data_IF_582503384309
#
_entry.id   IF_582503384309
#
_cell.length_a   1.000
_cell.length_b   1.000
_cell.length_c   1.000
_cell.angle_alpha   90.00
_cell.angle_beta   90.00
_cell.angle_gamma   90.00
#
_symmetry.space_group_name_H-M   'P 1'
#
loop_
_entity.id
_entity.type
_entity.pdbx_description
1 polymer ?
#
# COMPACT_ATOMS: atom_id res chain seq x y z
N UNK A 1 -33.67 -35.30 -48.63
CA UNK A 1 -33.50 -35.21 -50.16
C UNK A 1 -32.84 -34.36 -51.28
N UNK A 2 -32.02 -34.04 -51.55
CA UNK A 2 -31.64 -32.70 -52.63
C UNK A 2 -31.73 -31.29 -52.03
N UNK A 3 -31.17 -30.57 -52.18
CA UNK A 3 -29.48 -30.39 -52.98
C UNK A 3 -29.96 -29.39 -54.00
N UNK A 4 -28.67 -28.67 -54.26
CA UNK A 4 -28.72 -27.81 -55.73
C UNK A 4 -29.32 -26.37 -55.67
N UNK A 5 -28.21 -25.52 -55.32
CA UNK A 5 -27.42 -24.93 -56.49
C UNK A 5 -28.50 -23.39 -57.19
N UNK A 6 -27.62 -22.50 -57.11
CA UNK A 6 -27.19 -21.92 -58.17
C UNK A 6 -26.32 -21.06 -58.36
N UNK A 7 -25.69 -21.08 -59.41
CA UNK A 7 -23.82 -20.59 -58.41
C UNK A 7 -24.43 -19.82 -60.22
N UNK A 8 -22.82 -18.41 -60.08
CA UNK A 8 -22.75 -17.16 -61.32
C UNK A 8 -23.32 -16.39 -61.71
N UNK A 9 -22.96 -15.06 -61.84
CA UNK A 9 -21.81 -14.98 -62.37
C UNK A 9 -21.40 -13.06 -62.03
N UNK A 10 -20.56 -12.56 -62.03
CA UNK A 10 -19.84 -11.68 -62.83
C UNK A 10 -19.10 -11.03 -61.63
N UNK A 11 -18.01 -10.18 -61.94
CA UNK A 11 -16.69 -10.71 -62.33
C UNK A 11 -15.82 -9.84 -62.15
N UNK A 12 -14.39 -10.97 -61.13
CA UNK A 12 -13.48 -10.94 -61.05
C UNK A 12 -12.57 -9.88 -61.52
N UNK A 13 -12.08 -8.61 -61.07
CA UNK A 13 -11.29 -7.93 -61.32
C UNK A 13 -9.84 -8.21 -61.34
N UNK A 14 -8.90 -8.92 -61.95
CA UNK A 14 -7.63 -9.29 -61.57
C UNK A 14 -6.92 -7.57 -61.71
N UNK A 15 -6.59 -7.45 -60.36
CA UNK A 15 -5.63 -6.31 -60.41
C UNK A 15 -4.31 -6.82 -59.42
N UNK A 16 -3.23 -7.03 -60.71
CA UNK A 16 -1.67 -6.66 -60.58
C UNK A 16 -1.03 -6.79 -59.19
N UNK A 17 -0.16 -7.54 -58.89
CA UNK A 17 0.88 -7.40 -58.08
C UNK A 17 1.74 -6.31 -58.63
N UNK A 18 1.56 -5.34 -57.70
CA UNK A 18 3.30 -4.68 -57.26
C UNK A 18 2.61 -3.78 -56.11
N UNK A 19 3.52 -4.21 -54.88
CA UNK A 19 4.05 -3.40 -54.13
C UNK A 19 4.98 -4.58 -52.76
N UNK A 20 5.42 -4.79 -53.40
CA UNK A 20 6.33 -5.37 -52.26
C UNK A 20 7.06 -4.24 -51.33
N UNK A 21 6.49 -3.70 -50.04
CA UNK A 21 6.64 -2.65 -48.95
C UNK A 21 8.47 -2.95 -49.06
N UNK A 22 8.99 -2.30 -49.51
CA UNK A 22 10.67 -1.76 -49.28
C UNK A 22 11.00 -1.49 -48.06
N UNK A 23 10.95 -3.18 -46.77
CA UNK A 23 11.34 -2.68 -45.77
C UNK A 23 12.76 -1.71 -46.09
N UNK A 24 13.02 -0.59 -45.02
CA UNK A 24 14.23 0.00 -45.08
C UNK A 24 15.34 -0.41 -45.28
N UNK A 25 16.35 -1.01 -45.66
CA UNK A 25 17.77 -1.32 -45.88
C UNK A 25 18.41 -0.54 -44.78
N UNK A 26 18.03 -0.72 -43.72
CA UNK A 26 18.75 0.50 -43.09
C UNK A 26 20.24 -0.15 -42.77
N UNK A 27 21.53 1.01 -43.44
CA UNK A 27 22.36 0.86 -44.20
C UNK A 27 23.01 0.09 -43.16
N UNK A 28 24.01 -1.08 -43.47
CA UNK A 28 25.00 -1.83 -42.83
C UNK A 28 25.68 -1.03 -41.92
N UNK A 29 26.00 0.18 -42.25
CA UNK A 29 26.96 1.24 -41.62
C UNK A 29 26.35 1.75 -40.28
N UNK A 30 24.87 1.90 -40.83
CA UNK A 30 23.95 2.64 -39.38
C UNK A 30 23.79 1.51 -38.58
N UNK A 31 23.11 0.14 -38.89
CA UNK A 31 23.15 -1.12 -37.83
C UNK A 31 24.84 -0.96 -37.33
N UNK A 32 25.60 -0.93 -37.38
CA UNK A 32 26.81 -1.19 -36.92
C UNK A 32 27.03 0.09 -35.66
N UNK A 33 26.95 1.01 -36.43
CA UNK A 33 26.97 2.47 -35.50
C UNK A 33 26.05 2.36 -34.62
N UNK A 34 24.93 2.03 -34.41
CA UNK A 34 24.11 2.05 -33.12
C UNK A 34 24.30 0.89 -32.26
N UNK A 35 25.01 -0.55 -32.83
CA UNK A 35 25.00 -1.62 -32.27
C UNK A 35 26.37 -1.01 -31.41
N UNK A 36 27.30 -0.35 -32.06
CA UNK A 36 29.08 0.00 -31.11
C UNK A 36 28.47 1.23 -30.59
N UNK A 37 27.46 1.82 -30.78
CA UNK A 37 26.96 2.79 -29.66
C UNK A 37 26.51 2.69 -28.68
N UNK A 38 25.26 1.53 -28.29
CA UNK A 38 24.66 0.36 -27.34
C UNK A 38 25.80 -0.16 -26.78
N UNK A 39 27.01 -0.89 -27.32
CA UNK A 39 28.13 -1.42 -26.55
C UNK A 39 29.25 -0.66 -25.91
N UNK A 40 29.56 0.79 -26.34
CA UNK A 40 29.95 2.08 -25.85
C UNK A 40 29.25 2.35 -24.15
N UNK A 41 27.74 2.56 -24.53
CA UNK A 41 27.01 2.95 -23.72
C UNK A 41 27.13 2.00 -22.22
N UNK A 42 27.15 0.93 -22.70
CA UNK A 42 27.11 -0.73 -22.00
C UNK A 42 28.50 -0.68 -20.87
N UNK A 43 29.42 -0.05 -21.67
CA UNK A 43 30.73 -0.06 -21.41
C UNK A 43 31.30 0.57 -20.31
N UNK A 44 30.62 2.11 -20.78
CA UNK A 44 30.50 3.64 -19.91
C UNK A 44 29.66 3.10 -18.30
N UNK A 45 29.19 2.59 -18.25
CA UNK A 45 28.11 2.22 -17.48
C UNK A 45 28.75 1.34 -16.28
N UNK A 46 30.03 0.62 -16.36
CA UNK A 46 30.71 -0.48 -15.81
C UNK A 46 32.06 -0.01 -15.22
N UNK A 47 32.24 1.60 -15.08
CA UNK A 47 33.46 2.02 -14.79
C UNK A 47 33.34 3.07 -14.00
N UNK A 48 32.65 3.87 -13.94
CA UNK A 48 31.90 4.48 -12.46
C UNK A 48 31.66 4.10 -10.91
N UNK A 49 32.85 3.55 -10.88
CA UNK A 49 33.25 2.94 -9.58
C UNK A 49 34.49 3.23 -8.89
N UNK A 50 35.45 4.35 -9.46
CA UNK A 50 36.72 5.12 -8.82
C UNK A 50 36.43 5.56 -7.75
N UNK A 51 36.64 5.17 -7.03
CA UNK A 51 36.98 6.25 -5.52
C UNK A 51 37.14 7.58 -5.91
N UNK A 52 35.99 8.27 -4.55
CA UNK A 52 37.15 9.43 -4.21
C UNK A 52 37.04 8.92 -2.85
N UNK A 53 37.95 8.51 -2.78
CA UNK A 53 38.45 8.65 -0.69
C UNK A 53 38.33 9.70 0.00
N UNK A 54 36.88 10.32 0.53
CA UNK A 54 37.10 10.88 1.54
C UNK A 54 36.23 10.92 2.25
N UNK A 55 36.33 9.90 4.00
CA UNK A 55 35.89 9.29 5.03
C UNK A 55 34.63 9.65 5.07
N UNK A 56 34.19 8.61 5.64
CA UNK A 56 32.60 8.38 6.41
C UNK A 56 31.76 7.96 5.13
N UNK A 57 31.36 6.90 4.54
CA UNK A 57 29.77 6.47 4.02
C UNK A 57 29.88 5.55 2.93
N UNK A 58 30.39 4.31 3.10
CA UNK A 58 30.37 3.18 1.90
C UNK A 58 28.95 2.57 1.94
N UNK A 59 28.46 3.17 0.53
CA UNK A 59 27.53 2.68 -0.65
C UNK A 59 28.00 2.55 -1.76
N UNK A 60 28.16 1.27 -1.99
CA UNK A 60 28.35 1.09 -4.10
C UNK A 60 28.52 -0.58 -4.34
N UNK A 61 27.43 -1.49 -5.13
CA UNK A 61 26.97 -2.72 -4.99
C UNK A 61 28.41 -3.42 -5.75
N UNK A 62 28.39 -4.29 -5.56
CA UNK A 62 29.49 -5.66 -6.40
C UNK A 62 28.26 -6.87 -6.99
N UNK A 63 28.12 -6.91 -7.70
CA UNK A 63 27.63 -8.02 -8.55
C UNK A 63 29.10 -9.27 -8.27
N UNK A 64 28.93 -10.27 -7.56
CA UNK A 64 30.09 -11.20 -7.27
C UNK A 64 29.72 -12.60 -8.42
N UNK A 65 30.33 -13.16 -9.22
CA UNK A 65 30.19 -14.39 -9.69
C UNK A 65 29.60 -15.39 -9.06
N UNK A 66 29.56 -16.02 -9.39
CA UNK A 66 28.84 -17.45 -8.95
C UNK A 66 29.79 -17.90 -7.84
N UNK A 67 29.69 -18.37 -6.57
CA UNK A 67 30.59 -18.98 -5.68
C UNK A 67 30.63 -17.96 -4.34
N UNK A 68 30.13 -16.63 -4.56
CA UNK A 68 30.79 -15.80 -3.23
C UNK A 68 30.13 -16.27 -1.88
N UNK A 69 30.60 -16.26 -0.81
CA UNK A 69 30.12 -16.11 0.65
C UNK A 69 29.26 -14.71 0.23
N UNK A 70 28.19 -14.48 1.23
CA UNK A 70 27.83 -13.00 1.23
C UNK A 70 28.11 -12.17 2.20
N UNK A 71 28.93 -11.51 0.98
CA UNK A 71 29.62 -10.28 1.50
C UNK A 71 28.53 -9.43 2.17
N UNK A 72 27.77 -9.74 3.74
CA UNK A 72 26.77 -9.03 4.49
C UNK A 72 27.18 -7.49 4.46
N UNK A 73 26.31 -5.95 3.76
CA UNK A 73 26.91 -4.99 3.51
C UNK A 73 26.21 -4.81 4.69
N UNK A 74 27.66 -4.46 5.82
CA UNK A 74 27.76 -3.80 6.85
C UNK A 74 27.19 -2.50 7.20
N UNK A 75 25.91 -2.14 7.29
CA UNK A 75 24.98 -1.34 7.17
C UNK A 75 23.68 -1.47 7.66
N UNK A 76 22.90 -0.41 8.50
CA UNK A 76 21.75 -0.67 8.92
C UNK A 76 20.83 -0.76 7.92
N UNK A 77 20.37 -1.55 8.02
CA UNK A 77 18.66 -1.80 7.04
C UNK A 77 17.93 -1.32 8.24
N UNK A 78 17.40 -0.09 7.20
CA UNK A 78 15.89 0.42 8.34
C UNK A 78 14.85 -0.30 8.81
N UNK A 79 14.21 -0.31 9.34
CA UNK A 79 12.77 -1.54 9.58
C UNK A 79 12.13 -1.25 8.17
N UNK A 80 11.30 -2.41 8.02
CA UNK A 80 10.14 -2.16 7.43
C UNK A 80 8.90 -2.52 7.92
N UNK A 81 7.80 -1.82 7.96
CA UNK A 81 6.60 -1.64 8.43
C UNK A 81 5.18 -1.66 7.67
N UNK A 82 4.34 -2.47 7.94
CA UNK A 82 3.61 -2.57 7.13
C UNK A 82 2.09 -2.45 7.87
N UNK A 83 0.59 -1.62 7.83
CA UNK A 83 -0.65 -1.20 8.91
C UNK A 83 -1.76 -1.04 7.66
N UNK A 84 -2.51 -2.24 8.20
CA UNK A 84 -4.06 -1.56 7.45
C UNK A 84 -5.18 -1.94 8.49
N UNK A 85 -6.42 -1.38 8.22
CA UNK A 85 -7.73 -1.33 8.65
C UNK A 85 -8.02 -2.50 8.41
N UNK A 86 -8.84 -3.39 9.59
CA UNK A 86 -9.31 -4.68 9.14
C UNK A 86 -10.45 -4.62 10.03
N UNK A 87 -11.90 -4.92 9.12
CA UNK A 87 -13.23 -4.81 9.18
C UNK A 87 -13.89 -3.72 9.50
N UNK A 88 -14.80 -3.17 10.18
CA UNK A 88 -15.77 -2.14 10.07
C UNK A 88 -15.20 -1.36 11.33
N UNK A 89 -15.08 -0.39 11.42
CA UNK A 89 -15.16 1.22 12.56
C UNK A 89 -16.38 0.69 13.82
N UNK A 90 -16.36 0.13 14.67
CA UNK A 90 -17.54 0.18 15.62
C UNK A 90 -17.23 1.55 16.70
N UNK A 91 -18.59 2.15 17.07
CA UNK A 91 -18.96 3.93 17.42
C UNK A 91 -18.94 2.92 19.09
N UNK A 92 -18.73 4.18 19.62
CA UNK A 92 -19.09 4.28 21.05
C UNK A 92 -19.49 5.11 21.50
N UNK A 93 -20.50 4.92 21.97
CA UNK A 93 -21.88 5.79 22.15
C UNK A 93 -22.40 5.91 23.64
N UNK A 94 -22.38 7.14 24.49
CA UNK A 94 -22.86 6.97 25.71
C UNK A 94 -24.00 7.37 25.45
N UNK A 95 -24.86 6.81 26.59
CA UNK A 95 -26.50 6.96 26.67
C UNK A 95 -26.84 7.60 28.15
N UNK A 96 -27.79 8.41 27.93
CA UNK A 96 -28.29 9.15 29.12
C UNK A 96 -29.41 8.35 29.83
N UNK A 97 -30.02 8.35 30.93
CA UNK A 97 -30.88 7.97 31.30
C UNK A 97 -32.13 8.48 30.68
N UNK A 98 -32.35 9.01 29.39
CA UNK A 98 -33.49 9.44 28.41
C UNK A 98 -33.72 9.06 27.55
N UNK A 99 -32.30 7.74 27.31
CA UNK A 99 -31.67 7.42 26.09
C UNK A 99 -31.31 7.86 24.76
N UNK A 100 -30.87 9.32 25.28
CA UNK A 100 -29.87 10.20 23.98
C UNK A 100 -28.59 9.35 24.49
N UNK A 101 -27.80 9.25 23.13
CA UNK A 101 -26.39 8.95 23.05
C UNK A 101 -25.93 9.88 22.30
N UNK A 102 -24.54 9.87 23.12
CA UNK A 102 -23.41 10.92 22.64
C UNK A 102 -22.33 10.33 22.10
N UNK A 103 -21.44 9.85 20.87
CA UNK A 103 -20.97 9.78 20.30
C UNK A 103 -19.04 9.91 20.89
N UNK A 104 -18.75 9.20 21.71
CA UNK A 104 -17.40 9.35 22.15
C UNK A 104 -16.78 9.70 21.35
N UNK A 105 -16.26 8.00 20.56
CA UNK A 105 -14.97 7.92 19.25
C UNK A 105 -15.60 7.04 18.86
N UNK A 106 -14.49 5.68 18.30
CA UNK A 106 -14.78 4.81 17.59
C UNK A 106 -13.68 3.72 18.06
N UNK A 107 -14.39 2.43 17.50
CA UNK A 107 -13.12 1.21 17.93
C UNK A 107 -12.79 0.93 16.58
N UNK A 108 -11.74 0.99 16.25
CA UNK A 108 -10.92 0.24 15.20
C UNK A 108 -9.86 -1.15 15.11
N UNK A 109 -10.58 -1.63 14.76
CA UNK A 109 -9.53 -2.88 14.29
C UNK A 109 -8.71 -2.98 13.28
N UNK A 110 -7.00 -2.82 13.60
CA UNK A 110 -6.48 -2.81 12.49
C UNK A 110 -5.01 -4.04 12.71
N UNK A 111 -4.86 -4.36 11.73
CA UNK A 111 -3.11 -4.87 11.44
C UNK A 111 -2.40 -4.21 11.70
N UNK A 112 -1.06 -4.60 12.20
CA UNK A 112 0.00 -4.39 12.01
C UNK A 112 1.25 -5.42 11.43
N UNK A 113 2.19 -5.48 10.98
CA UNK A 113 3.65 -6.19 10.79
C UNK A 113 4.78 -5.39 10.61
N UNK A 114 5.98 -5.51 11.25
CA UNK A 114 7.25 -5.37 11.18
C UNK A 114 8.26 -6.00 11.12
N UNK A 115 9.58 -5.89 10.35
CA UNK A 115 10.46 -6.57 9.91
C UNK A 115 11.98 -6.03 10.12
N UNK A 116 13.07 -6.34 10.47
CA UNK A 116 14.07 -5.92 10.88
C UNK A 116 14.89 -6.25 9.67
N UNK A 117 15.20 -6.08 8.96
CA UNK A 117 16.70 -7.21 7.72
C UNK A 117 17.36 -7.61 8.09
N UNK A 118 17.80 -6.85 9.53
CA UNK A 118 19.15 -7.49 10.20
C UNK A 118 18.88 -8.18 11.48
N UNK A 119 17.38 -8.49 11.76
CA UNK A 119 17.20 -9.24 12.70
C UNK A 119 17.37 -8.68 14.09
N UNK A 120 17.91 -7.20 14.22
CA UNK A 120 17.30 -6.91 15.79
C UNK A 120 16.49 -6.40 16.33
N UNK A 121 16.44 -6.43 17.45
CA UNK A 121 15.03 -6.05 18.17
C UNK A 121 14.48 -4.74 17.50
N UNK A 122 13.00 -4.69 17.90
CA UNK A 122 12.46 -3.36 17.33
C UNK A 122 11.60 -3.03 18.43
N UNK A 123 11.60 -1.89 18.41
CA UNK A 123 10.40 -1.00 19.23
C UNK A 123 9.32 -0.83 18.65
N UNK A 124 7.95 -0.96 18.85
CA UNK A 124 7.28 -0.97 17.81
C UNK A 124 5.68 -0.33 18.45
N UNK A 125 4.83 -0.03 17.73
CA UNK A 125 3.99 0.90 18.43
C UNK A 125 3.08 2.01 17.42
N UNK A 126 1.67 1.79 18.00
CA UNK A 126 0.63 2.64 17.14
C UNK A 126 1.07 4.60 17.35
N UNK A 127 1.02 5.64 17.23
CA UNK A 127 1.18 7.09 17.42
C UNK A 127 -0.64 6.95 16.45
N UNK A 128 -1.29 7.82 17.42
CA UNK A 128 -2.76 7.77 17.27
C UNK A 128 -3.11 9.42 17.34
N UNK A 129 -1.91 10.38 17.61
CA UNK A 129 -2.25 11.84 17.33
C UNK A 129 -1.08 12.36 16.88
N UNK A 130 0.17 11.36 16.09
CA UNK A 130 0.51 11.88 15.36
C UNK A 130 2.10 13.00 15.63
N UNK A 131 2.31 12.64 16.76
CA UNK A 131 3.22 13.61 17.69
C UNK A 131 4.49 13.12 17.63
N UNK A 132 4.68 11.40 16.96
CA UNK A 132 6.19 11.32 16.55
C UNK A 132 6.70 10.63 17.87
N UNK A 133 5.62 10.26 18.61
CA UNK A 133 5.61 9.27 19.81
C UNK A 133 4.63 8.01 19.95
N UNK A 134 5.04 7.28 20.61
CA UNK A 134 4.25 5.82 20.42
C UNK A 134 3.44 5.77 21.72
N UNK A 135 1.82 5.91 21.17
CA UNK A 135 1.00 6.01 22.45
C UNK A 135 0.78 4.13 22.77
N UNK A 136 0.59 3.70 22.02
CA UNK A 136 0.14 2.15 22.17
C UNK A 136 1.15 1.22 21.74
N UNK A 137 2.14 0.51 22.47
CA UNK A 137 3.05 0.18 22.13
C UNK A 137 2.96 -1.51 21.77
N UNK A 138 3.18 -2.35 21.15
CA UNK A 138 3.21 -3.83 20.54
C UNK A 138 4.40 -4.72 20.50
N UNK A 139 4.43 -5.81 20.96
CA UNK A 139 5.85 -6.27 21.17
C UNK A 139 5.76 -7.15 19.90
N UNK A 140 4.97 -7.71 19.62
CA UNK A 140 4.92 -9.11 18.55
C UNK A 140 5.01 -8.05 17.24
N UNK A 141 5.60 -9.08 15.84
CA UNK A 141 6.38 -8.35 14.90
C UNK A 141 4.88 -8.40 13.94
N UNK A 142 3.95 -9.04 14.12
CA UNK A 142 2.90 -9.08 13.37
C UNK A 142 1.97 -8.94 14.58
N UNK A 143 0.69 -8.78 13.94
CA UNK A 143 -1.05 -9.14 14.53
C UNK A 143 -2.07 -8.04 14.35
N UNK A 144 -3.23 -8.43 15.21
CA UNK A 144 -4.13 -7.15 15.41
C UNK A 144 -4.31 -6.46 16.82
N UNK A 145 -4.29 -5.08 16.66
CA UNK A 145 -4.79 -4.12 17.83
C UNK A 145 -5.83 -3.61 17.35
N UNK A 146 -6.62 -3.38 18.74
CA UNK A 146 -8.25 -2.47 18.51
C UNK A 146 -7.89 -1.16 18.86
N UNK A 147 -7.87 -0.12 18.85
CA UNK A 147 -7.57 0.85 19.17
C UNK A 147 -8.90 2.00 19.16
N UNK A 148 -8.73 2.39 20.45
CA UNK A 148 -10.12 3.62 20.48
C UNK A 148 -9.40 5.00 20.07
N UNK A 149 -10.10 5.56 19.34
CA UNK A 149 -10.06 7.06 18.72
C UNK A 149 -10.75 7.76 19.29
N UNK A 150 -10.72 9.26 19.95
CA UNK A 150 -11.55 9.92 20.90
C UNK A 150 -12.11 10.71 19.41
N UNK A 151 -13.61 11.06 19.29
CA UNK A 151 -14.37 11.88 18.27
C UNK A 151 -13.40 12.91 17.75
N UNK A 152 -12.80 14.21 19.19
CA UNK A 152 -11.99 15.19 18.84
C UNK A 152 -10.74 14.84 18.12
N UNK A 153 -10.35 13.46 17.67
CA UNK A 153 -9.47 13.54 16.83
C UNK A 153 -9.86 13.32 15.32
N UNK A 154 -11.09 12.99 15.31
CA UNK A 154 -11.39 13.00 13.98
C UNK A 154 -12.06 14.18 12.98
N UNK A 155 -11.26 14.82 11.84
CA UNK A 155 -11.51 15.82 11.05
C UNK A 155 -12.82 15.53 10.54
N UNK A 156 -13.59 16.68 9.70
CA UNK A 156 -14.60 16.75 9.11
C UNK A 156 -13.98 16.53 7.95
N UNK A 157 -14.76 15.90 6.67
CA UNK A 157 -14.30 15.66 5.28
C UNK A 157 -15.46 17.07 4.45
N UNK A 158 -14.61 18.04 3.83
CA UNK A 158 -15.37 19.18 3.60
C UNK A 158 -16.42 18.39 2.72
N UNK A 159 -17.60 19.01 2.32
CA UNK A 159 -18.18 18.69 1.40
C UNK A 159 -19.17 17.83 1.43
N UNK A 160 -19.12 17.12 2.32
CA UNK A 160 -19.56 16.07 2.87
C UNK A 160 -20.60 16.45 3.87
N UNK A 161 -21.51 16.88 4.09
CA UNK A 161 -22.91 17.42 4.96
C UNK A 161 -22.41 17.10 6.50
N UNK A 162 -21.05 17.23 6.81
CA UNK A 162 -20.62 16.74 8.40
C UNK A 162 -20.85 15.23 8.43
N UNK A 163 -20.98 14.10 7.58
CA UNK A 163 -21.63 12.85 6.98
C UNK A 163 -20.10 11.85 7.23
N UNK A 164 -18.84 12.36 6.53
CA UNK A 164 -17.69 11.94 6.44
C UNK A 164 -16.54 12.45 7.74
N UNK A 165 -16.04 11.34 8.19
CA UNK A 165 -14.99 12.00 8.98
C UNK A 165 -13.64 11.33 8.44
N UNK A 166 -12.36 11.81 8.38
CA UNK A 166 -10.97 10.96 8.44
C UNK A 166 -10.17 11.43 9.73
N UNK A 167 -9.28 10.33 9.92
CA UNK A 167 -8.33 10.46 11.22
C UNK A 167 -7.22 9.96 10.35
N UNK A 168 -6.00 10.36 10.39
CA UNK A 168 -4.58 9.84 10.53
C UNK A 168 -3.92 8.98 11.31
N UNK A 169 -3.80 7.66 11.76
CA UNK A 169 -2.76 7.17 12.14
C UNK A 169 -1.13 6.60 11.80
N UNK A 170 -0.37 6.38 12.56
CA UNK A 170 0.95 5.71 12.71
C UNK A 170 1.09 4.49 13.09
N UNK A 171 1.63 3.25 12.46
CA UNK A 171 2.19 2.46 12.95
C UNK A 171 4.08 2.41 13.09
N UNK A 172 4.58 3.07 13.73
CA UNK A 172 6.21 3.14 13.98
C UNK A 172 7.04 1.71 14.17
N UNK A 173 8.24 1.82 13.74
CA UNK A 173 9.16 0.70 14.40
C UNK A 173 10.39 1.19 14.18
N UNK A 174 11.32 1.21 15.24
CA UNK A 174 12.83 1.42 14.97
C UNK A 174 13.34 0.27 15.90
N UNK A 175 14.60 0.09 15.19
CA UNK A 175 15.50 -1.12 15.45
C UNK A 175 16.61 -0.71 16.90
N UNK A 176 16.99 -1.18 16.94
CA UNK A 176 18.05 -1.27 18.13
C UNK A 176 19.25 -0.13 17.39
N UNK A 177 19.48 0.41 16.41
CA UNK A 177 20.49 1.07 15.69
C UNK A 177 19.61 2.48 15.47
N UNK A 178 18.74 2.79 15.66
CA UNK A 178 17.73 4.04 15.82
C UNK A 178 17.29 4.22 14.25
N UNK A 179 17.57 3.09 13.12
CA UNK A 179 16.81 3.60 12.27
C UNK A 179 15.39 2.97 12.50
N UNK A 180 14.59 3.99 11.85
CA UNK A 180 12.97 4.73 11.50
C UNK A 180 12.34 4.01 10.68
N UNK A 181 10.85 3.31 10.41
CA UNK A 181 10.05 3.16 9.69
C UNK A 181 8.45 3.34 10.20
N UNK A 182 7.73 4.09 9.12
CA UNK A 182 6.65 3.85 9.28
C UNK A 182 5.53 4.03 8.58
N UNK A 183 4.30 3.57 8.81
CA UNK A 183 3.03 3.41 8.01
C UNK A 183 2.09 3.93 8.78
N UNK A 184 1.74 5.04 7.65
CA UNK A 184 0.56 5.63 7.86
C UNK A 184 -0.59 5.12 6.99
N UNK A 185 -1.64 5.17 8.14
CA UNK A 185 -2.94 4.49 7.61
C UNK A 185 -3.89 5.92 8.05
N UNK A 186 -4.96 5.88 6.95
CA UNK A 186 -5.94 6.96 7.22
C UNK A 186 -7.03 5.69 6.94
N UNK A 187 -8.05 6.37 8.20
CA UNK A 187 -8.96 5.68 8.38
C UNK A 187 -10.31 6.75 8.16
N UNK A 188 -11.44 6.33 7.14
CA UNK A 188 -12.61 6.83 7.22
C UNK A 188 -13.82 6.44 7.87
N UNK A 189 -14.55 7.26 8.36
CA UNK A 189 -15.93 6.92 8.94
C UNK A 189 -16.80 7.32 8.09
N UNK A 190 -18.24 6.96 8.05
CA UNK A 190 -19.33 7.61 7.49
C UNK A 190 -20.08 7.41 8.96
N UNK A 191 -20.46 8.63 9.79
CA UNK A 191 -20.67 8.76 11.34
C UNK A 191 -22.36 8.64 10.42
N UNK A 192 -23.09 7.94 10.83
CA UNK A 192 -24.54 8.12 11.03
C UNK A 192 -25.02 8.47 11.07
N UNK A 193 -25.61 9.79 10.51
CA UNK A 193 -26.40 11.06 11.07
C UNK A 193 -27.85 10.28 11.52
N UNK A 194 -27.99 9.47 12.51
CA UNK A 194 -28.96 8.64 13.36
C UNK A 194 -29.30 10.14 14.66
N UNK A 195 -30.23 10.05 14.91
CA UNK A 195 -30.77 10.22 15.97
C UNK A 195 -30.06 9.36 16.57
N UNK A 196 -29.23 9.66 17.95
CA UNK A 196 -28.81 8.13 18.77
C UNK A 196 -29.96 8.00 19.56
N UNK A 197 -31.57 7.93 19.54
CA UNK A 197 -32.24 7.68 20.13
C UNK A 197 -32.84 6.36 20.04
N UNK A 198 -33.29 5.46 21.43
CA UNK A 198 -33.90 4.21 20.89
C UNK A 198 -34.96 4.62 19.84
N UNK A 199 -35.05 4.34 19.04
CA UNK A 199 -36.12 3.91 18.32
C UNK A 199 -37.11 3.08 19.09
N UNK A 200 -38.82 3.79 19.78
CA UNK A 200 -39.57 3.67 20.01
C UNK A 200 -40.28 2.41 19.13
N UNK A 201 -39.79 2.04 17.81
CA UNK A 201 -40.51 1.34 17.00
C UNK A 201 -39.83 0.39 16.37
N UNK A 202 -39.77 -1.00 16.82
CA UNK A 202 -39.06 -1.90 15.81
C UNK A 202 -37.84 -2.91 16.05
N UNK A 203 -37.66 -3.39 17.21
CA UNK A 203 -37.24 -4.70 16.86
C UNK A 203 -37.15 -5.01 18.35
N UNK A 204 -37.95 -6.11 18.80
CA UNK A 204 -37.65 -6.49 20.11
C UNK A 204 -36.56 -7.43 20.37
N UNK A 205 -35.31 -6.85 21.50
CA UNK A 205 -34.72 -7.58 21.58
C UNK A 205 -35.35 -8.19 22.94
N UNK A 206 -35.49 -9.75 22.66
CA UNK A 206 -36.09 -10.45 23.59
C UNK A 206 -34.91 -10.30 24.85
N UNK A 207 -35.48 -9.82 26.29
CA UNK A 207 -34.55 -9.98 27.17
C UNK A 207 -34.80 -11.09 27.88
N UNK A 208 -34.33 -11.80 28.43
CA UNK A 208 -34.19 -13.28 29.24
C UNK A 208 -35.26 -13.50 30.17
N UNK A 209 -35.96 -12.28 30.94
CA UNK A 209 -37.30 -11.68 31.42
C UNK A 209 -38.37 -12.50 30.65
N UNK A 210 -38.47 -12.64 29.89
CA UNK A 210 -39.86 -12.87 29.07
C UNK A 210 -39.65 -14.41 28.44
N UNK A 211 -39.04 -15.19 28.59
CA UNK A 211 -39.16 -16.61 28.84
C UNK A 211 -39.09 -17.80 29.58
N UNK A 212 -40.19 -17.84 30.11
CA UNK A 212 -40.80 -18.46 31.20
C UNK A 212 -42.29 -18.67 30.07
#
# INVERSE_FOLDING_TARGET
>A
MRGFKHDLNSPRMEKNYTNQGSFPTMNRTVRVMTAVLLTMMMMLSGCLGANTDDGNGGGGIIPTAQGSTTTVVNGNYLPIVNAYQIGPLSENVSYNSTGSGTLLGMNVSVYHSAIDPDGTTLAMGWDTNLDGIVDIPVSASQGFTVLYIAISEWNTVPDTNNNSQMVSIAFHATDANGGKDVALLDLQSRIPVGPWWMSQNGFYAMSGKDAQ
#
